data_IF_754024693054
#
_entry.id   IF_754024693054
#
_cell.length_a   1.000
_cell.length_b   1.000
_cell.length_c   1.000
_cell.angle_alpha   90.00
_cell.angle_beta   90.00
_cell.angle_gamma   90.00
#
_symmetry.space_group_name_H-M   'P 1'
#
loop_
_entity.id
_entity.type
_entity.pdbx_description
1 polymer ?
#
# COMPACT_ATOMS: atom_id res chain seq x y z
N UNK A 1 31.01 34.89 0.05
CA UNK A 1 30.22 33.53 0.64
C UNK A 1 29.90 33.25 -1.47
N UNK A 2 30.96 32.02 -1.91
CA UNK A 2 30.39 31.88 -3.70
C UNK A 2 28.78 31.14 -3.32
N UNK A 3 28.26 31.03 -4.61
CA UNK A 3 26.74 30.30 -5.10
C UNK A 3 27.23 28.89 -4.77
N UNK A 4 28.27 28.48 -5.00
CA UNK A 4 28.34 27.09 -4.48
C UNK A 4 28.90 27.09 -2.89
N UNK A 5 29.37 27.67 -2.45
CA UNK A 5 29.03 27.37 -0.54
C UNK A 5 27.86 27.66 0.09
N UNK A 6 27.22 28.32 -0.81
CA UNK A 6 25.60 28.78 -0.12
C UNK A 6 24.59 27.52 -0.53
N UNK A 7 24.99 26.99 -2.17
CA UNK A 7 24.48 25.52 -2.02
C UNK A 7 24.89 24.30 -0.86
N UNK A 8 26.04 24.17 -1.17
CA UNK A 8 26.46 23.14 -0.17
C UNK A 8 25.96 23.25 1.26
N UNK A 9 25.69 24.61 2.16
CA UNK A 9 25.01 24.67 2.96
C UNK A 9 23.14 24.59 3.41
N UNK A 10 22.62 23.84 2.09
CA UNK A 10 21.48 23.93 2.25
C UNK A 10 21.51 22.26 2.58
N UNK A 11 22.46 21.17 2.04
CA UNK A 11 22.15 20.01 2.27
C UNK A 11 22.86 19.91 3.99
N UNK A 12 22.42 18.91 4.37
CA UNK A 12 22.81 18.19 5.56
C UNK A 12 24.18 17.30 5.27
N UNK A 13 25.20 17.09 6.33
CA UNK A 13 25.60 15.72 6.44
C UNK A 13 24.60 14.64 6.70
N UNK A 14 24.77 13.62 6.88
CA UNK A 14 24.04 12.66 7.57
C UNK A 14 24.21 12.68 9.23
N UNK A 15 25.45 13.07 9.65
CA UNK A 15 25.55 13.28 11.19
C UNK A 15 24.51 13.98 11.98
N UNK A 16 24.35 15.53 10.68
CA UNK A 16 23.45 16.29 11.27
C UNK A 16 21.99 16.14 11.41
N UNK A 17 21.71 15.14 10.64
CA UNK A 17 20.39 14.68 10.80
C UNK A 17 19.63 14.57 12.04
N UNK A 18 18.37 14.81 12.67
CA UNK A 18 17.95 14.28 14.03
C UNK A 18 17.73 13.02 13.72
N UNK A 19 17.56 12.00 15.15
CA UNK A 19 17.95 11.10 15.70
C UNK A 19 16.20 10.74 14.91
N UNK A 20 15.06 10.96 15.06
CA UNK A 20 14.01 10.56 15.00
C UNK A 20 13.59 10.63 13.95
N UNK A 21 14.58 11.26 12.22
CA UNK A 21 14.07 11.54 11.68
C UNK A 21 14.96 10.54 10.61
N UNK A 22 16.02 9.79 11.42
CA UNK A 22 17.01 8.82 10.87
C UNK A 22 16.27 7.13 10.69
N UNK A 23 16.54 6.63 9.34
CA UNK A 23 15.95 5.47 9.20
C UNK A 23 17.38 4.56 9.09
N UNK A 24 16.98 3.12 9.26
CA UNK A 24 18.22 1.82 9.50
C UNK A 24 18.40 2.17 8.05
N UNK A 25 19.41 1.49 7.30
CA UNK A 25 19.19 1.83 5.76
C UNK A 25 20.76 1.29 5.44
N UNK A 26 21.23 0.37 4.96
CA UNK A 26 20.00 -0.18 3.67
C UNK A 26 19.16 -0.86 3.85
N UNK A 27 17.61 -0.42 4.14
CA UNK A 27 16.60 -1.58 4.06
C UNK A 27 16.91 -2.62 2.64
N UNK A 28 16.92 -3.59 2.85
CA UNK A 28 17.30 -4.48 1.55
C UNK A 28 15.84 -5.41 1.67
N UNK A 29 15.04 -5.63 0.87
CA UNK A 29 13.87 -5.86 0.54
C UNK A 29 14.12 -7.64 -0.13
N UNK A 30 14.17 -8.69 0.03
CA UNK A 30 14.26 -9.53 -0.25
C UNK A 30 13.02 -10.40 -0.67
N UNK A 31 12.14 -9.90 0.17
CA UNK A 31 10.69 -11.31 0.28
C UNK A 31 9.50 -10.25 -0.42
N UNK A 32 8.61 -11.64 -0.97
CA UNK A 32 7.53 -10.88 -1.96
C UNK A 32 6.34 -12.35 -1.26
N UNK A 33 5.38 -11.75 -1.33
CA UNK A 33 3.68 -12.46 -0.96
C UNK A 33 3.58 -12.97 -2.31
N UNK A 34 3.42 -14.18 -2.46
CA UNK A 34 2.20 -15.04 -3.40
C UNK A 34 1.85 -16.19 -2.60
N UNK A 35 0.38 -16.23 -3.22
CA UNK A 35 -0.34 -17.44 -2.75
C UNK A 35 -0.65 -17.29 -1.04
N UNK A 36 -0.29 -16.44 -0.45
CA UNK A 36 0.01 -16.47 1.20
C UNK A 36 1.11 -17.20 1.51
N UNK A 37 2.06 -17.33 0.98
CA UNK A 37 2.93 -17.09 1.16
C UNK A 37 4.38 -16.12 0.99
N UNK A 38 5.15 -15.86 1.85
CA UNK A 38 6.13 -15.01 1.69
C UNK A 38 7.16 -15.70 1.24
N UNK A 39 7.65 -15.57 -0.01
CA UNK A 39 9.07 -15.95 -0.45
C UNK A 39 10.43 -15.28 -0.48
N UNK A 40 11.65 -15.69 -0.63
CA UNK A 40 12.61 -15.21 -1.09
C UNK A 40 12.67 -15.00 -1.98
N UNK A 41 13.38 -13.56 -2.97
CA UNK A 41 13.65 -13.52 -4.25
C UNK A 41 14.88 -13.24 -4.39
N UNK A 42 15.53 -14.37 -4.82
CA UNK A 42 17.01 -14.53 -5.58
C UNK A 42 17.66 -13.91 -6.72
N UNK A 43 16.87 -12.78 -7.58
CA UNK A 43 16.68 -12.35 -8.98
C UNK A 43 17.86 -10.91 -8.67
N UNK A 44 17.53 -10.26 -9.79
CA UNK A 44 18.15 -8.80 -9.64
C UNK A 44 17.58 -7.90 -8.58
N UNK A 45 17.58 -6.88 -8.12
CA UNK A 45 16.96 -6.05 -7.41
C UNK A 45 17.01 -4.41 -7.80
N UNK A 46 16.24 -3.69 -7.78
CA UNK A 46 16.05 -2.56 -7.70
C UNK A 46 16.59 -1.57 -6.81
N UNK A 47 17.38 -0.31 -6.85
CA UNK A 47 17.93 0.36 -5.73
C UNK A 47 16.83 1.47 -5.80
N UNK A 48 15.96 1.54 -4.17
CA UNK A 48 15.35 3.31 -4.15
C UNK A 48 16.59 4.13 -3.50
N UNK A 49 16.41 5.12 -4.40
CA UNK A 49 17.32 6.74 -4.02
C UNK A 49 16.08 7.46 -4.10
N UNK A 50 16.68 8.20 -2.59
CA UNK A 50 16.22 9.06 -1.87
C UNK A 50 16.11 10.38 -2.69
N UNK A 51 15.35 11.26 -3.12
CA UNK A 51 15.22 12.71 -3.48
C UNK A 51 15.49 13.63 -2.52
N UNK A 52 16.12 13.02 -1.29
CA UNK A 52 16.93 13.67 -0.18
C UNK A 52 18.49 13.74 -0.67
N UNK A 53 19.11 14.73 -0.92
CA UNK A 53 20.60 14.63 -0.47
C UNK A 53 21.36 14.84 0.10
N UNK A 54 22.49 14.74 0.99
CA UNK A 54 23.34 14.68 1.82
C UNK A 54 24.68 15.29 0.84
N UNK A 55 25.50 16.25 1.77
CA UNK A 55 26.62 16.20 1.66
C UNK A 55 27.62 15.30 2.17
N UNK A 56 28.58 14.99 1.41
CA UNK A 56 29.79 13.86 1.51
C UNK A 56 30.91 14.83 1.14
N UNK A 57 31.65 14.05 1.00
CA UNK A 57 33.47 14.35 0.93
C UNK A 57 33.52 14.28 -0.33
N UNK A 58 32.81 14.03 -1.33
CA UNK A 58 33.34 14.02 -2.76
C UNK A 58 31.65 14.69 -3.36
N UNK A 59 30.85 15.61 -2.40
CA UNK A 59 29.97 16.31 -2.67
C UNK A 59 28.43 16.40 -2.23
N UNK A 60 27.51 16.18 -3.23
CA UNK A 60 26.06 16.33 -3.19
C UNK A 60 26.11 15.00 -3.20
N UNK A 61 25.28 14.25 -2.86
CA UNK A 61 24.54 13.24 -3.09
C UNK A 61 23.53 12.57 -3.03
N UNK A 62 22.62 11.42 -3.58
CA UNK A 62 21.35 11.03 -3.57
C UNK A 62 21.58 9.78 -1.93
N UNK A 63 20.91 9.57 -1.02
CA UNK A 63 20.59 8.70 -0.60
C UNK A 63 20.18 7.52 -0.81
N UNK A 64 21.35 5.75 -1.09
CA UNK A 64 20.44 4.42 -1.53
C UNK A 64 19.71 4.22 0.28
N UNK A 65 18.26 4.59 0.02
CA UNK A 65 17.90 3.78 1.28
C UNK A 65 17.82 2.45 1.15
N UNK A 66 17.98 1.74 0.18
CA UNK A 66 17.33 0.33 -0.19
C UNK A 66 16.99 -0.48 -1.81
N UNK A 67 16.98 -1.28 -1.63
CA UNK A 67 16.87 -1.85 -2.80
C UNK A 67 15.32 -2.97 -2.58
N UNK A 68 14.78 -3.24 -3.66
CA UNK A 68 13.48 -4.37 -3.59
C UNK A 68 13.78 -4.82 -4.85
N UNK A 69 12.36 -6.83 -5.05
CA UNK A 69 12.68 -7.06 -6.14
C UNK A 69 12.67 -6.68 -7.31
N UNK A 70 12.85 -6.95 -8.63
CA UNK A 70 13.03 -6.82 -9.96
C UNK A 70 12.30 -7.72 -10.27
N UNK A 71 10.93 -7.94 -9.98
CA UNK A 71 9.97 -9.08 -10.24
C UNK A 71 9.93 -8.70 -11.67
N UNK A 72 9.57 -10.31 -12.39
CA UNK A 72 9.43 -10.52 -14.05
C UNK A 72 8.33 -10.88 -14.29
N UNK A 73 7.91 -10.84 -15.51
CA UNK A 73 6.73 -11.93 -16.10
C UNK A 73 6.32 -12.79 -15.55
N UNK A 74 7.23 -13.88 -15.01
CA UNK A 74 7.16 -14.98 -14.76
C UNK A 74 6.03 -14.66 -12.72
N UNK A 75 6.55 -13.83 -12.03
CA UNK A 75 6.33 -13.86 -10.74
C UNK A 75 4.56 -13.11 -10.90
N UNK A 76 4.87 -11.92 -12.10
CA UNK A 76 3.14 -11.74 -12.31
C UNK A 76 2.43 -12.18 -12.60
N UNK A 77 2.57 -13.31 -13.66
CA UNK A 77 1.63 -14.36 -13.74
C UNK A 77 1.46 -15.14 -13.01
N UNK A 78 2.35 -15.51 -12.01
CA UNK A 78 2.16 -16.55 -10.70
C UNK A 78 1.21 -15.85 -9.99
N UNK A 79 1.28 -14.42 -9.21
CA UNK A 79 0.59 -13.73 -8.92
C UNK A 79 -0.68 -13.94 -9.09
N UNK A 80 -1.50 -13.74 -10.63
CA UNK A 80 -2.34 -13.67 -11.18
C UNK A 80 -3.00 -15.00 -11.33
N UNK A 81 -2.42 -16.41 -11.31
CA UNK A 81 -2.63 -17.43 -11.18
C UNK A 81 -3.21 -17.64 -9.97
N UNK A 82 -2.96 -17.49 -8.80
CA UNK A 82 -3.00 -17.44 -7.77
C UNK A 82 -4.35 -16.28 -7.06
N UNK A 83 -4.20 -15.59 -7.62
CA UNK A 83 -5.56 -14.67 -7.63
C UNK A 83 -6.62 -15.37 -8.14
N UNK A 84 -6.36 -16.09 -9.47
CA UNK A 84 -7.71 -16.73 -9.89
C UNK A 84 -8.35 -17.75 -9.27
N UNK A 85 -7.34 -18.40 -8.82
CA UNK A 85 -7.31 -19.64 -8.09
C UNK A 85 -8.23 -19.25 -6.51
N UNK A 86 -7.65 -18.36 -5.80
CA UNK A 86 -8.15 -17.72 -4.55
C UNK A 86 -9.78 -17.24 -4.67
N UNK A 87 -9.69 -16.71 -5.99
CA UNK A 87 -11.57 -16.52 -6.47
C UNK A 87 -12.25 -17.85 -6.66
N UNK A 88 -11.49 -18.35 -7.39
CA UNK A 88 -12.77 -19.74 -8.06
C UNK A 88 -14.16 -19.37 -8.96
N UNK A 89 -14.16 -18.85 -9.40
CA UNK A 89 -14.75 -18.18 -10.55
C UNK A 89 -16.08 -17.71 -9.34
N UNK A 90 -15.99 -17.06 -8.51
CA UNK A 90 -16.91 -16.50 -7.19
C UNK A 90 -16.90 -17.57 -6.04
N UNK A 91 -16.47 -19.03 -5.80
CA UNK A 91 -16.38 -19.63 -4.81
C UNK A 91 -15.32 -20.22 -4.44
N UNK A 92 -14.33 -19.65 -4.33
CA UNK A 92 -13.37 -19.39 -3.68
C UNK A 92 -13.61 -18.74 -2.01
N UNK A 93 -12.78 -19.17 -0.96
CA UNK A 93 -13.11 -19.04 0.42
C UNK A 93 -13.36 -17.50 0.78
N UNK A 94 -12.59 -16.60 0.08
CA UNK A 94 -12.40 -15.04 0.54
C UNK A 94 -14.11 -14.58 -0.36
N UNK A 95 -14.29 -14.56 -1.71
CA UNK A 95 -15.24 -14.37 -2.27
C UNK A 95 -16.82 -14.64 -2.17
N UNK A 96 -16.89 -15.76 -1.29
CA UNK A 96 -18.02 -16.65 -0.27
C UNK A 96 -18.30 -16.54 1.27
N UNK A 97 -16.76 -15.42 1.78
CA UNK A 97 -16.93 -15.42 2.75
C UNK A 97 -17.75 -14.28 3.17
N UNK A 98 -18.68 -14.55 4.59
CA UNK A 98 -19.79 -13.18 5.04
C UNK A 98 -18.87 -12.30 5.09
N UNK A 99 -19.43 -10.93 4.83
CA UNK A 99 -19.03 -9.06 5.03
C UNK A 99 -18.60 -8.83 6.20
N UNK A 100 -19.14 -9.40 7.18
CA UNK A 100 -18.66 -9.70 8.76
C UNK A 100 -17.53 -9.67 9.21
N UNK A 101 -17.03 -11.15 8.44
CA UNK A 101 -15.68 -12.05 8.19
C UNK A 101 -14.69 -11.19 7.46
N UNK A 102 -14.94 -10.45 6.59
CA UNK A 102 -14.04 -9.97 5.58
C UNK A 102 -13.66 -8.37 6.55
N UNK A 103 -14.81 -7.45 6.91
CA UNK A 103 -14.34 -6.33 7.49
C UNK A 103 -13.35 -7.08 8.88
N UNK A 104 -13.66 -7.99 9.64
CA UNK A 104 -12.80 -8.05 10.78
C UNK A 104 -11.37 -8.13 10.28
N UNK A 105 -11.15 -8.64 9.18
CA UNK A 105 -9.56 -9.15 8.92
C UNK A 105 -9.10 -7.98 8.16
N UNK A 106 -9.85 -7.14 7.75
CA UNK A 106 -9.23 -5.45 7.26
C UNK A 106 -9.11 -4.16 8.79
N UNK A 107 -10.05 -4.59 9.68
CA UNK A 107 -10.01 -4.38 10.75
C UNK A 107 -8.71 -4.79 11.09
N UNK A 108 -7.82 -6.11 11.86
CA UNK A 108 -7.37 -6.40 12.03
C UNK A 108 -5.73 -6.04 11.45
N UNK A 109 -6.12 -5.49 10.18
CA UNK A 109 -4.62 -5.37 9.44
C UNK A 109 -4.76 -4.07 9.80
N UNK A 110 -5.78 -3.28 9.56
CA UNK A 110 -5.29 -1.71 9.64
C UNK A 110 -5.14 -1.62 11.43
N UNK A 111 -5.48 -2.31 12.15
CA UNK A 111 -5.07 -2.14 13.99
C UNK A 111 -3.46 -2.59 13.76
N UNK A 112 -2.90 -3.72 13.01
CA UNK A 112 -1.33 -3.72 12.79
C UNK A 112 -1.17 -2.51 12.01
N UNK A 113 -0.97 -1.89 10.66
CA UNK A 113 -0.57 -1.23 10.49
C UNK A 113 -0.31 0.11 11.06
N UNK A 114 -1.42 0.77 11.71
CA UNK A 114 -1.49 1.85 12.99
C UNK A 114 0.07 1.53 13.99
N UNK A 115 0.20 0.38 14.35
CA UNK A 115 1.23 0.14 14.93
C UNK A 115 3.13 0.43 14.18
N UNK A 116 2.92 0.40 13.22
CA UNK A 116 3.88 1.06 12.09
C UNK A 116 3.41 2.28 11.08
N UNK A 117 2.99 3.30 12.32
CA UNK A 117 2.79 4.68 11.58
C UNK A 117 3.65 5.28 11.61
N UNK A 118 5.02 5.20 11.95
CA UNK A 118 5.73 6.21 12.50
C UNK A 118 7.55 5.54 11.42
N UNK A 119 7.27 3.97 11.23
CA UNK A 119 8.21 3.65 10.09
C UNK A 119 7.90 4.27 8.69
N UNK A 120 5.95 3.79 8.62
CA UNK A 120 5.45 4.62 7.07
C UNK A 120 5.88 5.84 6.66
N UNK A 121 5.56 6.94 8.04
CA UNK A 121 5.28 7.92 7.88
C UNK A 121 7.19 8.71 7.26
N UNK A 122 8.12 7.96 7.93
CA UNK A 122 9.55 8.37 7.63
C UNK A 122 10.26 7.88 6.23
N UNK A 123 9.32 6.58 6.22
CA UNK A 123 9.87 5.93 4.33
C UNK A 123 9.15 7.25 3.32
N UNK A 124 7.56 7.71 3.48
CA UNK A 124 6.95 8.81 2.74
C UNK A 124 8.06 9.91 2.86
N UNK A 125 9.09 10.14 3.72
CA UNK A 125 9.63 11.58 3.86
C UNK A 125 10.57 11.46 3.11
N UNK A 126 11.02 9.81 3.57
CA UNK A 126 12.70 9.93 2.56
C UNK A 126 12.75 9.28 1.30
N UNK A 127 11.47 8.49 0.65
CA UNK A 127 11.23 7.89 -0.82
C UNK A 127 10.95 8.79 -1.62
N UNK A 128 10.26 10.04 -1.41
CA UNK A 128 9.15 10.97 -2.21
C UNK A 128 9.23 12.72 -1.80
N UNK A 129 10.61 12.63 -0.64
CA UNK A 129 10.81 13.89 0.03
C UNK A 129 9.30 14.63 0.33
N UNK A 130 8.21 14.27 0.66
CA UNK A 130 7.32 14.52 1.37
C UNK A 130 7.09 15.40 2.95
N UNK A 131 7.09 16.22 3.53
CA UNK A 131 6.56 16.82 4.81
C UNK A 131 6.68 15.80 5.86
N UNK A 132 7.39 16.25 6.82
CA UNK A 132 6.72 15.14 8.22
C UNK A 132 5.16 15.36 8.44
N UNK A 133 4.36 16.95 8.45
CA UNK A 133 3.34 16.74 8.22
C UNK A 133 2.37 16.21 7.41
N UNK A 134 2.51 16.48 5.86
CA UNK A 134 2.27 15.74 4.93
C UNK A 134 2.25 13.92 4.65
N UNK A 135 3.12 13.57 4.98
CA UNK A 135 3.05 12.46 5.21
C UNK A 135 2.34 11.73 6.18
N UNK A 136 2.47 12.14 7.26
CA UNK A 136 1.58 11.74 9.20
C UNK A 136 0.28 12.06 8.29
N UNK A 137 -0.55 13.02 7.50
CA UNK A 137 -1.41 13.36 7.25
C UNK A 137 -2.35 12.37 6.31
N UNK A 138 -1.01 12.05 4.78
CA UNK A 138 -1.35 11.02 4.24
C UNK A 138 -1.65 9.14 4.75
N UNK A 139 -0.79 9.45 6.15
CA UNK A 139 -0.75 7.99 6.48
C UNK A 139 -2.14 8.30 7.46
N UNK A 140 -2.85 9.10 7.78
CA UNK A 140 -4.13 9.20 8.85
C UNK A 140 -5.10 9.00 7.99
N UNK A 141 -5.52 10.20 6.82
CA UNK A 141 -6.22 10.12 6.33
C UNK A 141 -6.22 8.42 5.31
N UNK A 142 -5.60 7.84 5.27
CA UNK A 142 -5.43 6.29 4.78
C UNK A 142 -6.15 5.78 5.73
N UNK A 143 -6.07 5.27 6.44
CA UNK A 143 -6.98 4.82 8.27
C UNK A 143 -8.34 5.12 8.16
N UNK A 144 -8.62 6.36 8.43
CA UNK A 144 -9.81 6.83 7.96
C UNK A 144 -10.61 6.76 6.96
N UNK A 145 -9.73 6.63 5.94
CA UNK A 145 -11.12 5.79 4.56
C UNK A 145 -11.27 4.84 4.85
N UNK A 146 -10.21 3.60 5.24
CA UNK A 146 -10.70 2.52 5.45
C UNK A 146 -11.54 2.38 6.44
N UNK A 147 -11.73 3.02 7.48
CA UNK A 147 -12.89 2.93 8.58
C UNK A 147 -14.08 3.56 7.65
N UNK A 148 -13.80 4.42 6.63
CA UNK A 148 -15.31 5.21 6.21
C UNK A 148 -15.84 4.35 5.09
N UNK A 149 -14.70 3.71 4.44
CA UNK A 149 -15.40 2.72 3.60
C UNK A 149 -15.87 1.47 4.21
N UNK A 150 -15.67 0.57 5.17
CA UNK A 150 -16.21 -0.55 6.16
C UNK A 150 -17.62 0.39 6.51
N UNK A 151 -17.79 1.34 7.10
CA UNK A 151 -18.91 1.74 7.70
C UNK A 151 -19.59 2.01 6.10
N UNK A 152 -19.35 2.57 5.22
CA UNK A 152 -20.17 2.48 3.99
C UNK A 152 -20.54 1.23 3.45
N UNK A 153 -19.92 0.16 2.52
CA UNK A 153 -20.06 -1.31 3.46
C UNK A 153 -21.23 -1.90 4.12
N UNK A 154 -20.95 -1.57 5.30
CA UNK A 154 -22.15 -1.94 6.40
C UNK A 154 -23.39 -1.36 6.06
N UNK A 155 -23.54 -0.34 6.37
CA UNK A 155 -24.49 0.07 5.45
C UNK A 155 -24.87 -0.45 4.14
N UNK A 156 -24.38 -0.42 3.01
CA UNK A 156 -24.79 -0.95 2.04
C UNK A 156 -25.15 -2.27 1.70
N UNK A 157 -24.85 -3.40 3.37
CA UNK A 157 -25.05 -4.58 3.11
C UNK A 157 -26.40 -4.69 3.88
N UNK A 158 -26.98 -3.89 4.43
CA UNK A 158 -28.06 -3.77 5.19
C UNK A 158 -29.13 -3.44 4.60
N UNK A 159 -28.81 -2.48 3.31
CA UNK A 159 -29.78 -2.29 2.48
C UNK A 159 -29.61 -3.36 1.42
N UNK A 160 -28.97 -4.23 0.84
CA UNK A 160 -29.16 -5.21 0.16
C UNK A 160 -29.84 -6.33 0.78
N UNK A 161 -30.06 -6.42 2.13
CA UNK A 161 -30.60 -7.52 3.18
C UNK A 161 -32.63 -7.24 2.89
N UNK A 162 -32.66 -6.19 2.48
CA UNK A 162 -34.21 -5.65 2.00
C UNK A 162 -34.52 -6.34 1.03
N UNK A 163 -36.22 -6.44 0.94
CA UNK A 163 -36.81 -7.23 -0.34
C UNK A 163 -37.61 -5.73 -0.80
N UNK A 164 -38.18 -5.72 -1.74
CA UNK A 164 -39.01 -4.74 -2.54
C UNK A 164 -40.54 -5.40 -2.79
N UNK A 165 -41.40 -5.32 -2.53
CA UNK A 165 -42.70 -6.10 -3.38
C UNK A 165 -43.43 -4.81 -3.60
N UNK A 166 -43.65 -5.24 -4.73
CA UNK A 166 -44.76 -4.52 -5.80
C UNK A 166 -45.59 -4.74 -6.66
N UNK A 167 -46.58 -5.41 -6.70
CA UNK A 167 -47.58 -5.64 -7.21
C UNK A 167 -47.55 -7.29 -7.24
N UNK A 168 -47.16 -8.11 -6.19
CA UNK A 168 -47.05 -9.02 -5.73
C UNK A 168 -45.78 -9.72 -5.93
N UNK A 169 -44.97 -9.21 -6.69
CA UNK A 169 -43.42 -9.18 -7.49
C UNK A 169 -42.28 -9.03 -6.00
N UNK A 170 -41.40 -9.69 -5.12
CA UNK A 170 -40.57 -9.82 -4.91
C UNK A 170 -39.25 -9.62 -5.59
N UNK A 171 -38.64 -8.40 -5.14
CA UNK A 171 -37.29 -8.07 -5.62
C UNK A 171 -36.09 -7.85 -4.84
N UNK A 172 -34.91 -8.36 -5.04
CA UNK A 172 -33.44 -7.56 -4.13
C UNK A 172 -32.48 -7.69 -4.22
N UNK A 173 -31.67 -6.53 -4.32
CA UNK A 173 -30.50 -6.17 -4.98
C UNK A 173 -29.44 -6.69 -3.73
N UNK A 174 -28.84 -7.57 -4.69
CA UNK A 174 -27.22 -8.38 -4.36
C UNK A 174 -26.02 -7.56 -5.23
N UNK A 175 -25.19 -7.42 -3.97
CA UNK A 175 -24.01 -7.36 -5.01
C UNK A 175 -22.99 -8.53 -4.51
N UNK A 176 -22.45 -8.62 -5.92
CA UNK A 176 -21.38 -9.69 -5.89
C UNK A 176 -19.67 -9.28 -6.56
N UNK A 177 -18.60 -9.54 -5.70
CA UNK A 177 -17.18 -9.20 -6.24
C UNK A 177 -17.24 -9.44 -7.88
N UNK A 178 -16.51 -8.24 -8.43
CA UNK A 178 -16.36 -9.09 -9.82
C UNK A 178 -15.45 -9.55 -10.32
N UNK A 179 -14.16 -10.34 -9.78
CA UNK A 179 -13.29 -10.63 -9.90
C UNK A 179 -11.91 -10.27 -9.11
N UNK A 180 -10.99 -10.76 -10.35
CA UNK A 180 -9.48 -10.44 -9.88
C UNK A 180 -9.50 -9.38 -10.09
N UNK A 181 -8.88 -8.17 -9.28
CA UNK A 181 -8.34 -6.75 -9.05
C UNK A 181 -6.73 -6.54 -9.40
N UNK A 182 -6.26 -5.76 -10.21
CA UNK A 182 -5.15 -5.60 -10.27
C UNK A 182 -5.08 -3.94 -9.71
N UNK A 183 -4.39 -3.76 -8.35
CA UNK A 183 -4.61 -2.42 -7.45
C UNK A 183 -3.07 -1.78 -7.83
N UNK A 184 -2.96 -0.47 -8.50
CA UNK A 184 -1.73 0.28 -8.43
C UNK A 184 -1.91 1.81 -7.85
N UNK A 185 -1.44 2.11 -7.19
CA UNK A 185 -1.12 3.29 -6.45
C UNK A 185 -0.01 4.23 -7.40
N UNK A 186 -0.38 5.76 -7.57
CA UNK A 186 0.61 6.42 -8.33
C UNK A 186 1.86 6.73 -7.39
N UNK A 187 3.13 7.54 -7.21
CA UNK A 187 4.26 7.82 -6.92
C UNK A 187 4.22 8.93 -5.65
N UNK A 188 2.71 9.80 -6.15
CA UNK A 188 2.55 11.47 -5.46
C UNK A 188 2.02 10.57 -3.62
N UNK A 189 0.99 9.99 -4.14
CA UNK A 189 0.11 9.78 -2.47
C UNK A 189 0.47 8.18 -2.88
N UNK A 190 1.31 7.45 -2.53
CA UNK A 190 1.72 5.71 -3.14
C UNK A 190 1.03 4.69 -1.69
N UNK A 191 0.80 5.40 -0.56
CA UNK A 191 0.08 4.86 0.58
C UNK A 191 -1.42 5.15 0.45
N UNK A 192 -2.05 6.30 0.36
CA UNK A 192 -3.49 6.68 -0.03
C UNK A 192 -4.13 5.98 -0.95
N UNK A 193 -3.56 6.68 -2.19
CA UNK A 193 -3.87 6.55 -3.57
C UNK A 193 -4.25 4.85 -4.09
N UNK A 194 -3.09 4.35 -3.42
CA UNK A 194 -3.29 2.47 -3.50
C UNK A 194 -4.37 1.70 -2.68
N UNK A 195 -4.29 2.67 -1.34
CA UNK A 195 -5.23 1.58 -0.70
C UNK A 195 -6.89 1.83 -0.94
N UNK A 196 -7.32 3.54 -1.57
CA UNK A 196 -8.14 3.85 -1.84
C UNK A 196 -9.16 2.96 -2.70
N UNK A 197 -8.15 2.17 -3.47
CA UNK A 197 -8.06 1.00 -4.53
C UNK A 197 -8.00 -0.34 -3.83
N UNK A 198 -7.48 -0.77 -3.22
CA UNK A 198 -7.25 -1.95 -2.49
C UNK A 198 -8.10 -2.39 -1.21
N UNK A 199 -8.45 -1.21 -0.80
CA UNK A 199 -9.77 -2.35 0.49
C UNK A 199 -10.82 -2.05 -0.08
N UNK A 200 -11.12 -0.87 -0.82
CA UNK A 200 -12.84 -1.58 -1.48
C UNK A 200 -12.79 -2.87 -2.48
N UNK A 201 -11.79 -2.81 -3.18
CA UNK A 201 -11.45 -4.63 -3.99
C UNK A 201 -11.47 -5.22 -2.72
N UNK A 202 -10.89 -5.77 -2.39
CA UNK A 202 -10.73 -6.46 -1.00
C UNK A 202 -11.80 -6.78 -0.63
N UNK A 203 -12.41 -6.29 0.36
CA UNK A 203 -13.43 -6.01 1.15
C UNK A 203 -14.75 -6.29 0.57
N UNK A 204 -15.18 -6.03 -0.74
CA UNK A 204 -15.88 -6.19 -1.44
C UNK A 204 -16.37 -7.67 -2.20
N UNK A 205 -14.56 -8.37 -1.62
CA UNK A 205 -14.68 -10.08 -2.09
C UNK A 205 -14.23 -10.61 -3.63
N UNK A 206 -13.37 -9.59 -4.03
CA UNK A 206 -12.38 -9.55 -4.67
C UNK A 206 -11.35 -10.15 -4.27
N UNK A 207 -10.72 -10.89 -5.74
CA UNK A 207 -8.84 -10.91 -4.88
C UNK A 207 -7.88 -10.07 -5.28
N UNK A 208 -7.17 -9.68 -4.62
CA UNK A 208 -6.07 -8.66 -5.50
C UNK A 208 -4.45 -9.31 -6.06
N UNK A 209 -4.42 -8.57 -6.69
CA UNK A 209 -2.76 -8.48 -6.97
C UNK A 209 -2.14 -7.03 -6.23
N UNK A 210 -1.88 -6.72 -5.66
CA UNK A 210 -1.15 -5.05 -4.93
C UNK A 210 0.12 -4.70 -6.26
N UNK A 211 0.16 -4.05 -7.16
CA UNK A 211 1.67 -3.92 -7.33
C UNK A 211 2.10 -2.52 -6.84
N UNK A 212 2.71 -2.10 -5.74
CA UNK A 212 3.33 -0.81 -5.32
C UNK A 212 4.08 0.15 -6.38
N UNK A 213 4.02 1.29 -6.49
CA UNK A 213 4.51 1.95 -7.13
C UNK A 213 5.96 2.14 -7.23
N UNK A 214 6.99 2.34 -8.34
CA UNK A 214 8.03 2.53 -8.33
C UNK A 214 8.94 3.42 -7.19
N UNK A 215 7.96 4.42 -6.95
CA UNK A 215 8.54 5.06 -5.65
C UNK A 215 7.77 5.23 -4.75
N UNK A 216 8.02 5.42 -3.44
CA UNK A 216 7.31 5.66 -2.22
C UNK A 216 6.38 3.91 -1.79
N UNK A 217 7.07 3.77 -0.95
CA UNK A 217 6.12 2.38 -0.08
C UNK A 217 5.66 1.33 -0.86
#
# INVERSE_FOLDING_TARGET
>A
MTLETQIMSIFPKMEEIPSQYKIDIPIVQKEFLIDGEIKEWTGNLIDVLSPICVRNEIGISQIKLGSYPAMTEKEAMNALVSASNAYDKGRGIWPTMSVEKRIKHVEEFISQMKLKRSEIVKLLMWEIGKSLEDSEKEFDRTVEYVIDTIEALKELDRVSSRFTIKDSIMGQIRRAPLGVVLCMGPFNYPLNETFTTLIPALIMGNTVIFKPPKLGV
#
